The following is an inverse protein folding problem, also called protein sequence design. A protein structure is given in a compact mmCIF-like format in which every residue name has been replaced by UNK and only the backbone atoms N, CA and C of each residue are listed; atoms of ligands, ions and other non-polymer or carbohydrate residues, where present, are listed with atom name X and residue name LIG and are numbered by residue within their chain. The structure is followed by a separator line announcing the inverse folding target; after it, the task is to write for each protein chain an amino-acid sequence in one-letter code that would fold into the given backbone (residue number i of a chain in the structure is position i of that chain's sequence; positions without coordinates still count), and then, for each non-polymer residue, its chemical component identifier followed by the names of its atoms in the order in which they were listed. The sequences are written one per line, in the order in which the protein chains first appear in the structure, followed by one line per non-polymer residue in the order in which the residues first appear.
data_IF_542518895574
#
_entry.id   IF_542518895574
#
_cell.length_a   1.000
_cell.length_b   1.000
_cell.length_c   1.000
_cell.angle_alpha   90.00
_cell.angle_beta   90.00
_cell.angle_gamma   90.00
#
_symmetry.space_group_name_H-M   'P 1'
#
loop_
_entity.id
_entity.type
_entity.pdbx_description
1 polymer ?
#
# COMPACT_ATOMS: atom_id res chain seq x y z
N UNK A 1 -9.41 39.54 43.28
CA UNK A 1 -8.95 38.52 42.81
C UNK A 1 -10.35 37.95 41.76
N UNK A 2 -10.70 38.48 41.10
CA UNK A 2 -12.26 37.28 40.12
C UNK A 2 -11.98 37.01 38.95
N UNK A 3 -12.44 35.44 39.42
CA UNK A 3 -12.33 34.75 38.83
C UNK A 3 -12.73 34.76 37.02
N UNK A 4 -11.58 34.36 36.08
CA UNK A 4 -12.53 34.39 34.92
C UNK A 4 -13.62 33.63 34.55
N UNK A 5 -14.86 33.99 33.99
CA UNK A 5 -15.94 33.56 33.76
C UNK A 5 -15.07 31.91 32.67
N UNK A 6 -15.48 30.48 33.59
CA UNK A 6 -15.28 29.49 32.96
C UNK A 6 -15.86 29.45 31.18
N UNK A 7 -16.30 30.57 30.66
CA UNK A 7 -16.90 30.52 29.62
C UNK A 7 -16.02 31.09 28.35
N UNK A 8 -14.66 31.82 28.74
CA UNK A 8 -13.95 32.77 28.06
C UNK A 8 -12.83 31.47 27.32
N UNK A 9 -12.17 30.42 28.74
CA UNK A 9 -11.16 29.75 28.56
C UNK A 9 -11.82 28.93 27.42
N UNK A 10 -10.15 28.72 26.29
CA UNK A 10 -10.57 27.56 24.82
C UNK A 10 -10.75 28.67 23.55
N UNK A 11 -10.85 30.19 24.08
CA UNK A 11 -11.26 30.83 22.97
C UNK A 11 -9.89 31.86 22.57
N UNK A 12 -8.92 31.48 23.03
CA UNK A 12 -7.73 32.35 22.51
C UNK A 12 -7.39 32.39 21.06
N UNK A 13 -7.33 31.21 20.71
CA UNK A 13 -6.79 30.84 19.24
C UNK A 13 -7.71 31.36 18.53
N UNK A 14 -8.64 31.33 18.50
CA UNK A 14 -10.12 31.54 17.27
C UNK A 14 -10.22 33.29 17.69
N UNK A 15 -9.67 34.02 18.51
CA UNK A 15 -9.87 35.06 19.09
C UNK A 15 -8.46 35.83 17.83
N UNK A 16 -7.45 35.33 18.19
CA UNK A 16 -5.90 35.84 17.57
C UNK A 16 -5.98 35.41 15.60
N UNK A 17 -6.85 34.20 15.36
CA UNK A 17 -6.91 33.92 14.32
C UNK A 17 -8.46 34.91 13.51
N UNK A 18 -9.22 35.42 14.26
CA UNK A 18 -10.18 35.90 14.00
C UNK A 18 -9.84 37.56 13.57
N UNK A 19 -8.58 38.21 14.65
CA UNK A 19 -8.12 39.30 14.42
C UNK A 19 -6.76 39.76 13.84
N UNK A 20 -6.30 38.60 13.38
CA UNK A 20 -4.38 39.08 12.81
C UNK A 20 -4.42 37.62 11.92
N UNK A 21 -5.65 36.95 11.24
CA UNK A 21 -5.32 36.09 9.96
C UNK A 21 -3.85 36.12 9.09
N UNK A 22 -4.24 37.43 8.23
CA UNK A 22 -2.78 37.64 7.58
C UNK A 22 -1.96 37.96 8.20
N UNK A 23 -1.70 38.55 9.52
CA UNK A 23 -0.15 38.56 9.73
C UNK A 23 0.46 37.21 10.39
N UNK A 24 -0.06 36.38 10.55
CA UNK A 24 -0.24 34.92 11.00
C UNK A 24 0.36 34.38 9.69
N UNK A 25 -0.57 34.67 9.05
CA UNK A 25 0.28 34.09 7.53
C UNK A 25 1.37 34.10 7.37
N UNK A 26 1.53 35.47 7.01
CA UNK A 26 2.97 36.29 6.81
C UNK A 26 3.56 35.52 7.51
N UNK A 27 3.61 36.10 8.63
CA UNK A 27 5.17 34.50 9.84
C UNK A 27 5.28 33.60 9.40
N UNK A 28 4.01 32.91 8.98
CA UNK A 28 4.08 31.61 9.20
C UNK A 28 5.12 31.20 8.20
N UNK A 29 4.30 31.55 6.70
CA UNK A 29 5.34 31.67 5.61
C UNK A 29 6.73 31.79 5.54
N UNK A 30 7.07 32.80 6.18
CA UNK A 30 8.62 32.92 6.86
C UNK A 30 9.01 31.92 7.48
N UNK A 31 8.64 31.52 8.56
CA UNK A 31 9.18 30.11 9.61
C UNK A 31 9.57 28.97 8.99
N UNK A 32 8.55 28.70 8.05
CA UNK A 32 8.47 27.15 7.35
C UNK A 32 9.17 27.67 6.39
N UNK A 33 9.48 28.51 5.31
CA UNK A 33 10.34 28.55 4.80
C UNK A 33 12.23 28.12 5.26
N UNK A 34 12.36 28.93 6.16
CA UNK A 34 13.69 28.42 6.87
C UNK A 34 13.85 26.48 7.73
N UNK A 35 12.53 26.28 7.66
CA UNK A 35 12.29 25.15 8.53
C UNK A 35 12.39 23.99 7.55
N UNK A 36 11.78 23.66 6.66
CA UNK A 36 11.27 22.78 5.79
C UNK A 36 10.72 22.68 4.52
N UNK A 37 10.71 23.97 3.90
CA UNK A 37 10.23 23.94 2.73
C UNK A 37 11.05 23.55 1.44
N UNK A 38 10.24 22.62 0.69
CA UNK A 38 10.86 21.52 -0.45
C UNK A 38 10.03 22.48 -1.71
N UNK A 39 10.80 23.56 -1.90
CA UNK A 39 10.79 24.63 -3.47
C UNK A 39 10.68 23.75 -4.46
N UNK A 40 11.43 22.78 -3.86
CA UNK A 40 11.61 21.72 -5.78
C UNK A 40 10.34 20.97 -5.81
N UNK A 41 9.34 20.80 -4.94
CA UNK A 41 8.65 20.19 -5.04
C UNK A 41 6.69 20.86 -4.34
N UNK A 42 6.91 21.70 -4.60
CA UNK A 42 5.65 22.49 -4.58
C UNK A 42 5.58 24.16 -4.64
N UNK A 43 5.13 25.03 -5.45
CA UNK A 43 5.23 25.95 -5.89
C UNK A 43 5.03 26.60 -4.75
N UNK A 44 5.55 27.96 -4.64
CA UNK A 44 4.77 29.13 -3.70
C UNK A 44 3.51 29.47 -3.60
N UNK A 45 2.90 30.02 -4.54
CA UNK A 45 1.21 29.76 -4.40
C UNK A 45 0.55 28.79 -3.70
N UNK A 46 0.71 27.63 -4.33
CA UNK A 46 -0.11 26.68 -4.23
C UNK A 46 0.29 26.12 -2.54
N UNK A 47 1.23 26.67 -1.95
CA UNK A 47 2.00 26.61 -0.18
C UNK A 47 1.39 27.86 0.34
N UNK A 48 1.62 28.95 -0.12
CA UNK A 48 0.59 30.07 0.25
C UNK A 48 -0.98 29.81 0.30
N UNK A 49 -1.22 29.28 -0.86
CA UNK A 49 -3.07 29.39 -0.29
C UNK A 49 -2.95 27.70 0.28
N UNK A 50 -2.71 26.90 0.76
CA UNK A 50 -2.42 25.39 1.54
C UNK A 50 -2.33 26.27 3.05
N UNK A 51 -1.51 27.18 2.98
CA UNK A 51 -1.36 28.11 4.47
C UNK A 51 -2.75 28.61 4.67
N UNK A 52 -3.22 29.99 3.96
CA UNK A 52 -4.23 30.18 3.96
C UNK A 52 -5.16 29.34 4.25
N UNK A 53 -5.84 28.54 3.64
CA UNK A 53 -6.76 28.04 3.47
C UNK A 53 -7.16 26.92 4.93
N UNK A 54 -5.77 26.44 5.55
CA UNK A 54 -5.98 25.86 6.87
C UNK A 54 -6.00 26.72 7.88
N UNK A 55 -5.05 28.23 7.72
CA UNK A 55 -5.82 29.21 9.17
C UNK A 55 -7.38 29.25 8.78
N UNK A 56 -7.95 29.33 7.41
CA UNK A 56 -9.04 30.22 7.42
C UNK A 56 -10.23 28.77 8.20
N UNK A 57 -10.28 27.74 8.01
CA UNK A 57 -11.02 26.27 8.29
C UNK A 57 -10.43 25.97 9.84
N UNK A 58 -9.52 26.25 10.38
CA UNK A 58 -8.97 26.43 11.48
C UNK A 58 -9.71 27.35 12.56
N UNK A 59 -9.80 28.31 11.99
CA UNK A 59 -10.55 29.31 12.43
C UNK A 59 -12.35 29.67 12.47
N UNK A 60 -12.77 28.57 11.18
CA UNK A 60 -13.87 28.80 11.51
C UNK A 60 -14.49 27.23 12.69
N UNK A 61 -13.27 26.11 12.62
CA UNK A 61 -14.14 24.73 13.19
C UNK A 61 -13.36 25.13 14.69
N UNK A 62 -12.59 26.54 15.61
CA UNK A 62 -13.02 26.84 16.34
C UNK A 62 -13.71 27.71 17.05
N UNK A 63 -14.46 28.39 16.43
CA UNK A 63 -15.23 29.06 16.56
C UNK A 63 -16.85 28.12 16.44
N UNK A 64 -16.34 27.13 16.18
CA UNK A 64 -18.18 26.25 15.80
C UNK A 64 -18.05 24.92 17.20
N UNK A 65 -16.32 24.33 16.91
CA UNK A 65 -16.57 23.23 17.75
C UNK A 65 -15.24 23.18 18.81
N UNK A 66 -15.14 24.24 19.19
CA UNK A 66 -14.02 25.12 20.11
C UNK A 66 -12.67 23.86 19.89
N UNK A 67 -12.07 23.06 20.95
CA UNK A 67 -10.54 22.85 20.79
C UNK A 67 -11.27 20.91 20.60
N UNK A 68 -11.91 20.73 20.36
CA UNK A 68 -12.25 19.08 19.95
C UNK A 68 -12.16 18.78 18.65
N UNK A 69 -11.02 18.77 18.69
CA UNK A 69 -10.59 17.82 16.72
C UNK A 69 -11.02 16.17 16.21
N UNK A 70 -11.55 16.01 16.68
CA UNK A 70 -12.89 15.22 16.70
C UNK A 70 -14.26 14.96 16.46
N UNK A 71 -14.50 16.18 16.47
CA UNK A 71 -16.18 17.00 16.43
C UNK A 71 -15.90 17.06 15.05
N UNK A 72 -17.62 17.07 14.59
CA UNK A 72 -17.74 17.14 12.67
C UNK A 72 -17.09 18.84 12.92
N UNK A 73 -16.84 19.97 13.60
CA UNK A 73 -16.95 21.14 13.19
C UNK A 73 -15.14 20.76 12.57
N UNK A 74 -14.34 20.01 12.68
CA UNK A 74 -13.18 20.13 12.44
C UNK A 74 -13.03 19.02 10.94
N UNK A 75 -14.10 18.28 10.39
CA UNK A 75 -14.67 17.41 8.92
C UNK A 75 -13.21 17.89 8.20
N UNK A 76 -13.63 19.23 7.56
CA UNK A 76 -12.99 20.35 7.15
C UNK A 76 -11.57 20.40 6.98
N UNK A 77 -10.72 20.68 7.89
CA UNK A 77 -9.77 20.57 9.08
C UNK A 77 -9.05 19.41 8.32
N UNK A 78 -9.80 18.21 8.91
CA UNK A 78 -8.94 16.90 8.60
C UNK A 78 -9.11 16.51 7.30
N UNK A 79 -9.94 17.07 6.15
CA UNK A 79 -10.19 16.23 5.08
C UNK A 79 -8.86 17.02 4.21
N UNK A 80 -8.47 18.60 4.73
CA UNK A 80 -7.23 19.25 4.35
C UNK A 80 -6.29 18.62 4.67
N UNK A 81 -6.46 18.17 5.73
CA UNK A 81 -4.74 17.54 6.02
C UNK A 81 -4.85 16.27 5.29
N UNK A 82 -5.62 15.59 5.32
CA UNK A 82 -5.50 14.04 4.45
C UNK A 82 -5.16 14.35 2.91
N UNK A 83 -5.72 15.22 2.12
CA UNK A 83 -5.29 15.73 0.70
C UNK A 83 -3.81 15.88 1.25
N UNK A 84 -2.96 17.40 1.73
CA UNK A 84 -2.13 17.43 2.16
C UNK A 84 -1.20 16.15 2.70
N UNK A 85 -1.77 15.38 3.00
CA UNK A 85 -0.40 14.11 3.87
C UNK A 85 -0.39 13.20 2.42
N UNK A 86 -1.58 12.97 1.68
CA UNK A 86 -1.47 11.91 0.65
C UNK A 86 -0.56 12.62 -0.40
N UNK A 87 -1.06 13.60 -1.05
CA UNK A 87 -0.03 14.09 -1.98
C UNK A 87 1.24 14.80 -1.61
N UNK A 88 1.61 14.75 -0.43
CA UNK A 88 2.66 14.83 0.04
C UNK A 88 4.24 13.68 0.08
N UNK A 89 3.16 12.36 0.28
CA UNK A 89 3.69 11.51 0.25
C UNK A 89 3.68 10.81 -0.91
N UNK A 90 2.96 11.14 -1.87
CA UNK A 90 3.24 10.55 -3.09
C UNK A 90 4.34 11.17 -4.32
N UNK A 91 4.57 12.89 -3.48
CA UNK A 91 5.76 13.98 -4.07
C UNK A 91 6.97 13.22 -2.97
N UNK A 92 7.02 12.63 -2.26
CA UNK A 92 7.98 11.92 -1.80
C UNK A 92 8.57 12.70 -0.43
N UNK A 93 7.92 13.66 0.24
CA UNK A 93 7.85 14.22 1.65
C UNK A 93 7.65 12.59 2.75
N UNK A 94 8.85 13.37 3.75
CA UNK A 94 8.41 12.22 4.97
C UNK A 94 7.39 12.92 5.82
N UNK A 95 6.59 11.85 6.58
CA UNK A 95 6.01 12.66 7.43
C UNK A 95 6.46 13.35 8.59
N UNK A 96 7.69 13.37 8.88
CA UNK A 96 8.26 14.16 9.45
C UNK A 96 8.28 15.92 9.33
N UNK A 97 8.61 15.78 7.71
CA UNK A 97 8.13 17.20 7.12
C UNK A 97 6.57 17.36 6.49
N UNK A 98 6.05 16.54 6.48
CA UNK A 98 4.63 16.73 6.43
C UNK A 98 3.83 17.46 7.95
N UNK A 99 4.41 16.55 9.12
CA UNK A 99 3.93 17.46 11.14
C UNK A 99 4.65 18.62 10.72
N UNK A 100 5.74 19.05 10.36
CA UNK A 100 6.24 20.21 10.34
C UNK A 100 5.27 21.07 10.05
N UNK A 101 4.88 20.73 8.99
CA UNK A 101 3.75 22.36 8.54
C UNK A 101 2.82 22.70 9.83
N UNK A 102 2.16 21.51 10.39
CA UNK A 102 1.11 22.06 11.32
C UNK A 102 1.75 22.34 12.73
N UNK A 103 3.07 21.85 12.72
CA UNK A 103 3.58 21.99 14.21
C UNK A 103 4.65 23.77 14.26
N UNK A 104 4.82 24.39 12.89
CA UNK A 104 5.54 25.27 12.91
C UNK A 104 4.62 26.57 12.81
N UNK A 105 3.18 26.19 13.16
CA UNK A 105 2.75 27.33 13.46
C UNK A 105 2.66 27.13 15.13
N UNK A 106 2.76 26.30 15.90
CA UNK A 106 2.70 26.81 17.45
C UNK A 106 3.75 27.62 18.04
N UNK A 107 4.64 28.09 17.83
CA UNK A 107 5.33 28.89 18.19
C UNK A 107 5.16 30.50 17.78
N UNK A 108 4.41 30.86 16.73
CA UNK A 108 3.77 31.61 15.73
C UNK A 108 2.52 32.20 17.53
N UNK A 109 1.57 30.97 17.12
CA UNK A 109 0.38 30.96 17.93
C UNK A 109 0.64 31.13 19.51
N UNK A 110 1.72 30.77 20.17
CA UNK A 110 1.92 30.75 21.69
C UNK A 110 2.45 31.89 21.98
N UNK A 111 3.31 32.92 20.95
CA UNK A 111 3.82 34.35 21.20
C UNK A 111 2.67 35.33 21.61
N UNK A 112 1.29 35.06 20.51
CA UNK A 112 0.53 36.00 20.63
C UNK A 112 -0.50 35.59 21.56
N UNK A 113 -0.60 34.40 22.10
CA UNK A 113 -1.03 33.86 23.32
C UNK A 113 -0.51 34.34 24.77
N UNK A 114 0.65 34.36 24.69
CA UNK A 114 1.60 34.74 25.97
C UNK A 114 1.53 36.24 25.89
N UNK A 115 1.53 37.10 24.90
CA UNK A 115 0.97 39.05 24.93
C UNK A 115 -0.56 39.24 25.09
N UNK A 116 -0.83 38.51 24.97
CA UNK A 116 -2.59 38.69 25.23
C UNK A 116 -3.00 37.97 26.99
N UNK A 117 -2.51 37.34 27.30
CA UNK A 117 -2.23 36.92 28.61
C UNK A 117 -1.57 37.25 29.42
N UNK A 118 -0.94 38.77 29.31
CA UNK A 118 0.29 39.06 30.21
C UNK A 118 -0.31 39.51 31.59
N UNK A 119 0.82 38.39 32.75
CA UNK A 119 -0.29 38.60 33.84
C UNK A 119 -1.03 37.85 34.62
N UNK A 120 -1.75 36.83 33.53
CA UNK A 120 -2.43 36.05 34.08
C UNK A 120 -2.16 34.59 34.24
N UNK A 121 -1.03 34.33 34.74
CA UNK A 121 -0.07 32.96 34.23
C UNK A 121 -1.52 31.31 34.44
N UNK A 122 -2.27 31.59 35.62
CA UNK A 122 -3.27 30.11 35.23
C UNK A 122 -3.93 30.03 34.08
N UNK A 123 -4.82 31.73 32.90
CA UNK A 123 -4.82 31.55 31.90
C UNK A 123 -4.48 31.34 30.82
N UNK A 124 -2.83 32.03 31.17
CA UNK A 124 -2.42 31.82 30.21
C UNK A 124 -2.09 30.17 29.99
N UNK A 125 -1.50 29.33 31.16
CA UNK A 125 -1.26 27.88 31.29
C UNK A 125 -2.64 27.13 30.49
N UNK A 126 -3.89 27.50 31.07
CA UNK A 126 -4.86 26.49 30.31
C UNK A 126 -4.98 26.83 28.75
N UNK A 127 -4.73 27.72 28.35
CA UNK A 127 -4.85 28.28 26.71
C UNK A 127 -3.99 27.73 26.05
N UNK A 128 -2.28 27.88 26.65
CA UNK A 128 -1.16 26.99 25.99
C UNK A 128 -1.68 25.47 25.97
N UNK A 129 -2.52 24.82 26.93
CA UNK A 129 -2.09 23.81 27.27
C UNK A 129 -3.08 22.95 25.99
N UNK A 130 -4.30 23.88 25.85
CA UNK A 130 -5.33 24.04 24.87
C UNK A 130 -5.09 24.17 23.60
N UNK A 131 -3.90 24.75 23.16
CA UNK A 131 -3.22 24.61 22.03
C UNK A 131 -2.31 23.66 21.46
N UNK A 132 -1.71 23.34 22.91
CA UNK A 132 -0.62 22.30 22.44
C UNK A 132 -1.02 20.93 22.34
N UNK A 133 -2.13 21.00 22.68
CA UNK A 133 -3.17 19.43 22.77
C UNK A 133 -3.65 19.63 21.41
N UNK A 134 -4.40 20.38 20.50
CA UNK A 134 -5.20 20.66 19.54
C UNK A 134 -4.51 20.18 18.52
N UNK A 135 -2.82 20.98 18.30
CA UNK A 135 -1.82 21.02 17.00
C UNK A 135 -0.60 19.59 17.31
N UNK A 136 -1.04 18.98 17.95
CA UNK A 136 -0.24 17.81 18.70
C UNK A 136 -1.66 16.45 17.78
N UNK A 137 -2.52 16.42 17.88
CA UNK A 137 -3.80 15.82 17.93
C UNK A 137 -3.74 16.50 16.03
N UNK A 138 -3.56 17.28 15.68
CA UNK A 138 -3.25 17.36 13.92
C UNK A 138 -2.16 16.72 13.46
N UNK A 139 -0.88 16.97 14.33
CA UNK A 139 0.05 16.60 13.36
C UNK A 139 0.51 15.27 13.92
N UNK A 140 -0.40 14.27 14.75
CA UNK A 140 -0.47 13.31 14.77
C UNK A 140 -1.30 12.55 13.77
N UNK A 141 -2.56 13.26 13.10
CA UNK A 141 -3.30 13.25 12.40
C UNK A 141 -2.48 13.21 10.94
N UNK A 142 -2.16 14.02 11.03
CA UNK A 142 -0.64 14.23 9.71
C UNK A 142 0.06 12.68 9.52
N UNK A 143 0.92 11.94 10.20
CA UNK A 143 1.79 11.24 10.20
C UNK A 143 0.79 10.14 10.23
N UNK A 144 -0.74 9.61 10.75
CA UNK A 144 -1.08 8.74 10.35
C UNK A 144 -1.82 8.48 9.30
N UNK A 145 -2.54 9.59 8.59
CA UNK A 145 -2.53 9.63 6.94
C UNK A 145 -1.60 9.12 6.29
N UNK A 146 -0.24 9.76 6.18
CA UNK A 146 1.01 9.38 5.66
C UNK A 146 1.40 8.15 6.12
N UNK A 147 1.33 7.45 7.26
CA UNK A 147 1.45 5.61 7.10
C UNK A 147 0.88 5.37 6.40
N UNK A 148 -0.62 5.64 6.56
CA UNK A 148 -1.60 4.59 6.31
C UNK A 148 -1.55 5.06 4.68
N UNK A 149 -1.10 5.74 4.10
CA UNK A 149 -0.99 5.67 2.46
C UNK A 149 0.13 5.14 2.19
N UNK A 150 0.75 5.01 2.51
CA UNK A 150 2.32 4.36 2.29
C UNK A 150 2.25 2.78 2.36
N UNK A 151 1.53 2.37 3.27
CA UNK A 151 0.89 0.78 3.58
C UNK A 151 -0.25 1.01 2.87
N UNK A 152 -1.29 1.78 1.72
CA UNK A 152 -1.83 1.43 0.60
C UNK A 152 -1.11 1.51 -0.53
N UNK A 153 0.17 2.10 -0.75
CA UNK A 153 0.98 2.20 -1.63
C UNK A 153 1.65 0.45 -1.75
N UNK A 154 2.04 -0.09 -0.32
CA UNK A 154 3.16 -0.77 -0.64
C UNK A 154 1.77 -2.50 -0.41
N UNK A 155 0.71 -2.08 -0.38
CA UNK A 155 -0.24 -3.32 -0.64
C UNK A 155 -0.38 -3.67 -1.91
N UNK A 156 -0.93 -2.06 -2.69
CA UNK A 156 -1.25 -2.57 -4.19
C UNK A 156 -0.21 -2.92 -4.87
N UNK A 157 1.15 -2.52 -4.57
CA UNK A 157 2.09 -3.17 -5.11
C UNK A 157 2.51 -4.35 -5.09
N UNK A 158 2.20 -4.89 -3.93
CA UNK A 158 2.59 -6.51 -3.57
C UNK A 158 0.94 -7.10 -4.35
N UNK A 159 -0.35 -6.72 -4.31
CA UNK A 159 -1.23 -7.15 -4.92
C UNK A 159 -0.77 -7.21 -7.04
N UNK A 160 -0.41 -6.53 -7.36
CA UNK A 160 0.07 -6.08 -8.66
C UNK A 160 1.31 -7.06 -9.00
N UNK A 161 2.14 -7.19 -7.96
CA UNK A 161 3.52 -8.31 -8.29
C UNK A 161 2.77 -9.39 -8.20
N UNK A 162 1.76 -10.13 -7.33
CA UNK A 162 0.96 -11.48 -7.32
C UNK A 162 0.31 -11.53 -8.44
N UNK A 163 -0.38 -10.73 -9.10
CA UNK A 163 -1.28 -10.83 -10.39
C UNK A 163 -0.30 -10.91 -11.37
N UNK A 164 1.01 -10.09 -11.65
CA UNK A 164 2.08 -10.85 -12.52
C UNK A 164 2.75 -11.72 -12.49
N UNK A 165 2.46 -12.55 -11.35
CA UNK A 165 3.69 -13.52 -11.10
C UNK A 165 3.72 -14.61 -11.50
N UNK A 166 2.71 -15.29 -12.30
CA UNK A 166 2.76 -16.72 -13.32
C UNK A 166 1.73 -16.17 -13.99
N UNK A 167 1.64 -15.98 -15.47
CA UNK A 167 0.97 -16.34 -16.68
C UNK A 167 0.56 -17.35 -17.14
N UNK A 168 -0.05 -17.83 -16.66
CA UNK A 168 -0.33 -19.29 -18.01
C UNK A 168 -0.17 -18.75 -19.34
N UNK A 169 0.83 -19.53 -20.16
CA UNK A 169 0.84 -19.27 -21.27
C UNK A 169 0.30 -20.41 -22.17
N UNK A 170 0.07 -20.22 -23.27
CA UNK A 170 -0.45 -21.22 -24.64
C UNK A 170 0.78 -21.50 -25.15
N UNK A 171 1.21 -22.87 -24.78
CA UNK A 171 2.66 -23.21 -25.59
C UNK A 171 2.18 -23.88 -27.01
N UNK A 172 0.93 -24.89 -27.12
CA UNK A 172 0.71 -24.74 -28.33
C UNK A 172 -1.10 -24.79 -28.47
N UNK A 173 -1.40 -25.05 -29.73
CA UNK A 173 -2.61 -25.54 -29.79
C UNK A 173 -3.29 -26.82 -28.75
N UNK A 174 -4.01 -26.62 -27.75
CA UNK A 174 -4.57 -28.01 -26.72
C UNK A 174 -3.47 -27.66 -26.05
N UNK A 175 -2.40 -26.86 -26.21
CA UNK A 175 -1.26 -27.08 -24.54
C UNK A 175 -1.04 -25.85 -24.05
N UNK A 176 -1.12 -25.48 -22.42
CA UNK A 176 -0.67 -24.79 -22.08
C UNK A 176 0.31 -25.22 -20.76
N UNK A 177 0.95 -23.98 -20.44
CA UNK A 177 1.77 -24.00 -19.26
C UNK A 177 1.80 -22.85 -18.40
N UNK A 178 1.98 -23.46 -16.74
CA UNK A 178 2.02 -22.80 -15.91
C UNK A 178 3.24 -22.65 -14.99
N UNK A 179 4.42 -21.63 -15.28
CA UNK A 179 5.69 -22.01 -14.53
C UNK A 179 5.47 -21.20 -13.48
N UNK A 180 6.28 -22.14 -12.28
CA UNK A 180 6.08 -21.38 -10.78
C UNK A 180 7.61 -21.24 -10.19
N UNK A 181 7.43 -19.73 -10.20
CA UNK A 181 8.78 -19.22 -9.65
C UNK A 181 8.78 -19.02 -8.56
N UNK A 182 9.52 -18.40 -7.65
CA UNK A 182 10.07 -18.51 -6.25
C UNK A 182 9.55 -19.76 -5.10
N UNK A 183 8.74 -18.75 -3.94
CA UNK A 183 8.52 -19.92 -3.10
C UNK A 183 7.02 -19.34 -3.36
N UNK A 184 6.30 -20.66 -2.90
CA UNK A 184 4.50 -21.07 -3.01
C UNK A 184 4.26 -20.80 -1.51
N UNK A 185 3.65 -19.87 -1.34
CA UNK A 185 2.62 -19.81 -0.15
C UNK A 185 1.18 -20.22 -0.85
N UNK A 186 0.18 -20.26 0.44
CA UNK A 186 -1.00 -20.87 0.15
C UNK A 186 -1.63 -19.73 -0.39
N UNK A 187 -1.62 -18.83 -0.48
CA UNK A 187 -2.57 -17.87 -1.00
C UNK A 187 -2.20 -17.62 -2.52
N UNK A 188 -0.59 -17.22 -2.95
CA UNK A 188 -0.13 -17.49 -4.39
C UNK A 188 -1.15 -18.69 -4.61
N UNK A 189 -0.45 -19.84 -4.21
CA UNK A 189 -0.92 -21.12 -5.09
C UNK A 189 -2.26 -21.26 -5.26
N UNK A 190 -3.22 -20.66 -4.26
CA UNK A 190 -4.95 -20.72 -5.00
C UNK A 190 -4.97 -19.71 -6.08
N UNK A 191 -4.50 -18.36 -6.65
CA UNK A 191 -4.42 -17.71 -7.37
C UNK A 191 -3.87 -18.02 -8.51
N UNK A 192 -2.93 -19.25 -8.43
CA UNK A 192 -2.20 -19.78 -9.32
C UNK A 192 -3.22 -20.78 -10.25
N UNK A 193 -3.72 -21.62 -9.24
CA UNK A 193 -4.37 -23.02 -9.57
C UNK A 193 -5.99 -21.97 -10.64
N UNK A 194 -6.40 -20.84 -9.69
CA UNK A 194 -7.38 -20.65 -10.65
C UNK A 194 -7.28 -19.89 -11.79
N UNK A 195 -6.39 -18.99 -11.85
CA UNK A 195 -5.61 -19.02 -13.24
C UNK A 195 -5.47 -19.86 -14.47
N UNK A 196 -4.81 -21.01 -13.71
CA UNK A 196 -4.57 -22.17 -14.94
C UNK A 196 -5.94 -23.01 -15.04
N UNK A 197 -6.83 -23.14 -14.10
CA UNK A 197 -8.28 -23.57 -14.46
C UNK A 197 -8.79 -22.36 -15.68
N UNK A 198 -8.55 -21.13 -15.37
CA UNK A 198 -9.50 -20.56 -16.01
C UNK A 198 -8.56 -20.29 -17.89
N UNK A 199 -7.55 -20.47 -17.86
CA UNK A 199 -6.88 -20.56 -19.04
C UNK A 199 -7.30 -21.87 -20.01
N UNK A 200 -7.23 -23.21 -18.94
CA UNK A 200 -7.54 -24.34 -19.39
C UNK A 200 -8.72 -24.26 -20.20
N UNK A 201 -9.93 -23.94 -19.73
CA UNK A 201 -11.32 -23.25 -20.19
C UNK A 201 -11.20 -22.96 -21.45
N UNK A 202 -10.89 -21.56 -21.23
CA UNK A 202 -10.71 -20.52 -22.55
C UNK A 202 -9.95 -20.56 -23.47
N UNK A 203 -9.05 -21.58 -23.65
CA UNK A 203 -8.22 -21.94 -24.45
C UNK A 203 -8.62 -23.32 -25.15
N UNK A 204 -9.59 -24.29 -24.20
CA UNK A 204 -9.96 -25.77 -24.74
C UNK A 204 -9.04 -26.55 -24.52
N UNK A 205 -8.15 -26.25 -23.76
CA UNK A 205 -6.87 -26.89 -24.08
C UNK A 205 -6.74 -28.70 -22.91
N UNK A 206 -6.42 -29.51 -23.43
CA UNK A 206 -6.36 -31.01 -23.51
C UNK A 206 -5.24 -31.24 -22.69
N UNK A 207 -3.92 -30.72 -22.77
CA UNK A 207 -2.85 -30.63 -21.96
C UNK A 207 -2.60 -29.51 -21.31
N UNK A 208 -2.00 -29.61 -19.49
CA UNK A 208 -1.39 -28.69 -18.80
C UNK A 208 -0.36 -29.11 -18.06
N UNK A 209 0.65 -28.21 -18.58
CA UNK A 209 2.23 -28.25 -18.34
C UNK A 209 2.60 -27.61 -16.70
N UNK A 210 2.72 -27.83 -15.56
CA UNK A 210 2.82 -27.26 -14.52
C UNK A 210 4.72 -27.29 -14.24
N UNK A 211 5.29 -26.16 -14.19
CA UNK A 211 7.04 -25.77 -13.99
C UNK A 211 7.13 -25.41 -12.89
N UNK A 212 7.88 -26.68 -12.36
CA UNK A 212 8.14 -26.38 -11.05
C UNK A 212 9.87 -26.12 -10.88
N UNK A 213 10.97 -25.66 -12.02
CA UNK A 213 12.16 -25.46 -12.55
C UNK A 213 12.24 -24.39 -11.50
N UNK A 214 11.65 -23.19 -11.19
CA UNK A 214 11.75 -22.22 -10.69
C UNK A 214 11.72 -22.16 -8.64
N UNK A 215 11.04 -23.48 -8.29
CA UNK A 215 10.92 -23.82 -7.32
C UNK A 215 12.39 -24.40 -6.68
N UNK A 216 12.61 -23.57 -5.80
CA UNK A 216 14.03 -24.25 -5.62
C UNK A 216 13.82 -25.30 -4.04
N UNK A 217 12.40 -25.60 -3.55
CA UNK A 217 12.29 -26.10 -2.03
C UNK A 217 11.17 -26.84 -2.47
N UNK A 218 10.40 -28.19 -2.18
CA UNK A 218 9.60 -28.16 -2.10
C UNK A 218 9.54 -29.25 -0.65
N UNK A 219 8.33 -28.70 -0.04
CA UNK A 219 7.61 -29.00 0.92
C UNK A 219 6.35 -29.92 1.12
N UNK A 220 5.87 -30.24 2.11
CA UNK A 220 4.27 -31.28 2.17
C UNK A 220 3.00 -30.44 1.59
N UNK A 221 3.57 -28.80 2.06
CA UNK A 221 2.55 -27.70 1.85
C UNK A 221 2.47 -27.72 0.63
N UNK A 222 3.86 -27.47 -0.05
CA UNK A 222 3.65 -26.90 -1.28
C UNK A 222 3.72 -28.08 -2.65
N UNK A 223 3.73 -29.34 -1.92
CA UNK A 223 3.53 -30.81 -2.93
C UNK A 223 1.84 -31.03 -2.92
N UNK A 224 1.16 -30.72 -1.45
CA UNK A 224 -0.44 -31.02 -1.68
C UNK A 224 -1.20 -29.76 -1.93
N UNK A 225 -0.60 -28.40 -2.72
CA UNK A 225 -0.93 -27.78 -3.63
C UNK A 225 -1.01 -27.97 -4.68
N UNK A 226 0.17 -28.58 -4.98
CA UNK A 226 0.16 -28.66 -6.63
C UNK A 226 -0.37 -30.12 -6.74
N UNK A 227 -0.70 -31.10 -6.10
CA UNK A 227 -1.78 -32.40 -5.86
C UNK A 227 -2.88 -31.40 -6.34
N UNK A 228 -3.31 -30.62 -5.52
CA UNK A 228 -4.89 -29.75 -5.78
C UNK A 228 -5.04 -29.42 -7.33
N UNK A 229 -3.54 -28.57 -7.68
CA UNK A 229 -3.95 -28.31 -8.79
C UNK A 229 -3.95 -29.58 -9.69
N UNK A 230 -3.09 -30.01 -9.73
CA UNK A 230 -3.20 -30.94 -11.08
C UNK A 230 -4.68 -31.79 -11.27
N UNK A 231 -5.52 -32.34 -10.22
CA UNK A 231 -6.34 -32.95 -9.86
C UNK A 231 -7.49 -31.72 -10.42
N UNK A 232 -7.76 -30.80 -10.08
CA UNK A 232 -8.31 -29.61 -10.35
C UNK A 232 -8.28 -29.65 -11.84
N UNK A 233 -7.58 -29.54 -12.43
CA UNK A 233 -7.09 -29.34 -13.40
C UNK A 233 -7.56 -30.78 -14.98
N UNK A 234 -7.51 -31.99 -14.01
CA UNK A 234 -8.56 -33.11 -14.40
C UNK A 234 -9.87 -33.29 -14.75
N UNK A 235 -10.09 -32.44 -13.60
CA UNK A 235 -11.53 -32.72 -13.57
C UNK A 235 -12.07 -31.77 -14.76
N UNK A 236 -11.08 -30.55 -14.83
CA UNK A 236 -11.51 -29.80 -16.39
C UNK A 236 -11.41 -30.34 -17.35
N UNK A 237 -11.30 -31.51 -17.32
CA UNK A 237 -10.19 -32.42 -18.59
C UNK A 237 -9.02 -31.93 -19.31
N UNK A 238 -8.28 -31.51 -18.54
CA UNK A 238 -7.20 -31.58 -19.55
C UNK A 238 -6.08 -32.72 -18.35
N UNK A 239 -5.08 -32.73 -18.98
CA UNK A 239 -4.30 -33.97 -19.09
C UNK A 239 -2.69 -33.46 -18.46
N UNK A 240 -3.05 -33.64 -16.91
CA UNK A 240 -1.55 -32.50 -16.30
C UNK A 240 -0.27 -33.25 -16.20
N UNK A 241 1.08 -32.76 -16.81
CA UNK A 241 2.34 -32.96 -16.58
C UNK A 241 3.06 -32.07 -16.04
N UNK A 242 3.64 -32.39 -14.79
CA UNK A 242 4.76 -31.34 -13.70
C UNK A 242 6.25 -31.85 -15.20
N UNK A 243 6.88 -30.41 -15.08
CA UNK A 243 8.14 -30.56 -15.21
C UNK A 243 9.05 -29.84 -14.20
N UNK A 244 10.17 -30.06 -14.64
CA UNK A 244 11.41 -29.64 -13.47
C UNK A 244 11.60 -30.32 -11.97
N UNK A 245 11.23 -31.75 -12.01
CA UNK A 245 11.36 -32.58 -11.32
C UNK A 245 12.74 -33.39 -11.28
N UNK A 246 13.48 -32.42 -10.49
CA UNK A 246 15.12 -33.00 -10.48
C UNK A 246 15.02 -33.70 -9.41
N UNK A 247 16.43 -34.48 -9.04
CA UNK A 247 17.03 -35.92 -8.75
C UNK A 247 16.19 -35.34 -7.00
N UNK A 248 16.71 -34.02 -6.69
CA UNK A 248 16.53 -33.57 -5.30
C UNK A 248 15.34 -33.42 -5.06
N UNK A 249 14.30 -32.61 -5.72
CA UNK A 249 12.64 -32.41 -5.39
C UNK A 249 12.26 -34.52 -5.43
N UNK A 250 12.78 -35.06 -6.50
CA UNK A 250 12.06 -36.55 -6.40
C UNK A 250 12.22 -37.32 -5.01
N UNK A 251 13.55 -36.75 -4.28
CA UNK A 251 14.25 -37.83 -3.03
C UNK A 251 12.91 -37.01 -2.51
N UNK A 252 12.91 -35.76 -1.87
CA UNK A 252 12.06 -35.00 -0.90
C UNK A 252 10.12 -35.52 -1.54
N UNK A 253 9.80 -35.41 -2.39
CA UNK A 253 8.47 -36.12 -2.65
C UNK A 253 8.69 -37.75 -1.93
N UNK A 254 9.24 -38.45 -2.71
CA UNK A 254 9.59 -40.15 -2.04
C UNK A 254 9.24 -40.06 -0.23
N UNK A 255 10.54 -39.05 0.25
CA UNK A 255 10.50 -38.73 1.64
C UNK A 255 9.39 -38.25 2.55
N UNK A 256 8.91 -37.78 2.27
CA UNK A 256 7.42 -36.86 2.50
C UNK A 256 6.19 -37.97 2.47
N UNK A 257 6.22 -39.01 1.75
CA UNK A 257 5.46 -40.29 1.71
C UNK A 257 3.96 -39.37 0.52
N UNK A 258 4.51 -38.48 -0.42
CA UNK A 258 3.03 -38.08 -1.16
C UNK A 258 3.28 -38.86 -2.45
N UNK A 259 2.16 -39.00 -2.98
CA UNK A 259 1.49 -40.49 -3.84
C UNK A 259 1.74 -39.56 -5.28
N UNK A 260 2.37 -39.43 -5.87
CA UNK A 260 2.60 -39.14 -7.33
C UNK A 260 1.93 -40.25 -8.41
N UNK A 261 1.69 -41.43 -7.84
CA UNK A 261 1.89 -42.69 -9.07
C UNK A 261 0.91 -41.98 -10.13
N UNK A 262 -0.05 -41.47 -9.78
CA UNK A 262 -1.18 -40.84 -10.79
C UNK A 262 -0.80 -39.44 -11.86
N UNK A 263 0.17 -38.82 -11.67
CA UNK A 263 0.79 -37.89 -11.89
C UNK A 263 2.16 -37.88 -12.78
N UNK A 264 1.91 -37.71 -14.02
CA UNK A 264 3.04 -37.79 -15.29
C UNK A 264 4.38 -36.90 -15.00
N UNK A 265 5.58 -37.19 -14.70
CA UNK A 265 6.43 -35.91 -14.52
C UNK A 265 7.62 -36.13 -15.67
N UNK A 266 8.04 -35.13 -15.81
CA UNK A 266 9.01 -34.86 -16.79
C UNK A 266 10.50 -34.16 -15.76
N UNK A 267 11.76 -34.49 -16.29
CA UNK A 267 12.75 -33.41 -15.69
C UNK A 267 13.16 -32.08 -16.15
N UNK A 268 12.75 -32.05 -17.59
CA UNK A 268 12.65 -30.70 -18.11
C UNK A 268 11.28 -29.86 -18.75
N UNK A 269 11.30 -28.78 -19.32
CA UNK A 269 9.91 -28.42 -19.86
C UNK A 269 9.93 -28.98 -21.49
N UNK A 270 10.83 -28.96 -22.00
CA UNK A 270 10.93 -29.28 -23.16
C UNK A 270 10.84 -31.10 -23.27
N UNK A 271 10.71 -32.11 -22.06
CA UNK A 271 10.42 -33.29 -22.63
C UNK A 271 9.17 -33.44 -22.05
N UNK A 272 8.51 -32.51 -21.22
CA UNK A 272 7.18 -32.37 -20.90
C UNK A 272 6.58 -31.81 -22.20
N UNK A 273 6.49 -30.75 -22.91
CA UNK A 273 6.33 -30.24 -24.12
C UNK A 273 6.25 -31.54 -24.96
N UNK A 274 7.68 -32.10 -25.33
CA UNK A 274 7.39 -33.44 -26.17
C UNK A 274 6.33 -34.42 -25.84
N UNK A 275 6.11 -34.80 -24.64
CA UNK A 275 5.32 -36.25 -24.23
C UNK A 275 3.69 -35.39 -24.60
N UNK A 276 3.52 -33.47 -24.51
CA UNK A 276 2.25 -32.94 -24.16
C UNK A 276 1.86 -33.38 -25.85
N UNK A 277 2.45 -33.26 -27.09
CA UNK A 277 2.32 -33.07 -28.39
C UNK A 277 2.08 -34.09 -28.67
N UNK A 278 3.13 -35.86 -28.02
CA UNK A 278 2.24 -37.13 -28.56
C UNK A 278 0.97 -37.12 -28.08
N UNK A 279 1.20 -36.80 -26.70
CA UNK A 279 -0.83 -37.33 -26.20
C UNK A 279 -1.86 -36.42 -27.44
N UNK A 280 -1.19 -35.67 -27.95
CA UNK A 280 -2.41 -34.53 -29.18
C UNK A 280 -1.81 -35.62 -30.18
N UNK A 281 -1.64 -36.62 -30.30
CA UNK A 281 -1.09 -37.49 -31.67
C UNK A 281 0.01 -36.69 -32.73
N UNK A 282 0.51 -35.80 -31.85
CA UNK A 282 1.53 -34.66 -33.08
C UNK A 282 2.98 -35.02 -32.69
N UNK A 283 3.82 -35.34 -33.30
CA UNK A 283 5.30 -35.79 -33.29
C UNK A 283 6.41 -34.46 -34.07
N UNK A 284 7.38 -34.02 -33.64
CA UNK A 284 8.25 -33.46 -34.30
C UNK A 284 9.27 -34.02 -34.98
N UNK A 285 9.19 -33.57 -35.97
CA UNK A 285 10.68 -34.49 -37.40
C UNK A 285 11.84 -33.16 -37.30
N UNK A 286 12.66 -33.95 -37.08
CA UNK A 286 13.68 -32.64 -38.21
C UNK A 286 13.96 -32.88 -39.91
N UNK A 287 13.86 -31.52 -40.33
CA UNK A 287 13.76 -31.46 -41.54
C UNK A 287 15.30 -31.91 -42.12
N UNK A 288 15.45 -32.66 -42.73
CA UNK A 288 16.27 -33.39 -43.01
C UNK A 288 16.83 -32.52 -45.00
N UNK A 289 16.78 -31.76 -45.19
CA UNK A 289 17.07 -30.95 -46.35
C UNK A 289 17.98 -30.39 -46.27
N UNK A 290 19.44 -30.38 -45.80
CA UNK A 290 20.75 -29.42 -46.12
C UNK A 290 21.57 -30.71 -46.66
N UNK A 291 21.72 -31.53 -47.85
CA UNK A 291 22.51 -31.62 -48.88
C UNK A 291 22.85 -30.70 -49.73
#
# INVERSE_FOLDING_TARGET
MSALPQNQVGLAMANILARDEEGVLTEWMQEIALATRRADLIKESEFRNQCSQFLSLMRQALQTGGHNFKSPAWDSVRNMLNDISRSRAQLGFTSMETATFVFSVKRLLFNRIQRQYRGQAEALATELWAATELLDEMGLYTTEVSQKSREDVIRRQQEELLELSTPVVKLWEGIVALPLIGTLDSARTQVVMESLLQAIVQTNSRVAIVDITGVPTVDTVVAQHLLKTVTAARLMGADCIISGVRPQIAQTIVHLGIDLLDVTTKATMASAFALALQRLGLHITRDNQKG
#
